data_IF_879472583417
#
_entry.id   IF_879472583417
#
_cell.length_a   1.000
_cell.length_b   1.000
_cell.length_c   1.000
_cell.angle_alpha   90.00
_cell.angle_beta   90.00
_cell.angle_gamma   90.00
#
_symmetry.space_group_name_H-M   'P 1'
#
loop_
_entity.id
_entity.type
_entity.pdbx_description
1 polymer ?
#
# COMPACT_ATOMS: atom_id res chain seq x y z
N UNK A 1 -25.00 13.85 15.24
CA UNK A 1 -24.23 13.79 13.71
C UNK A 1 -22.79 12.74 14.20
N UNK A 2 -23.53 11.40 14.44
CA UNK A 2 -22.04 10.94 14.66
C UNK A 2 -21.32 10.23 13.69
N UNK A 3 -20.14 10.80 13.43
CA UNK A 3 -18.98 10.69 12.67
C UNK A 3 -18.44 9.55 12.98
N UNK A 4 -18.62 8.59 12.30
CA UNK A 4 -18.24 6.97 12.62
C UNK A 4 -16.63 6.74 12.59
N UNK A 5 -16.24 6.42 13.46
CA UNK A 5 -15.11 5.84 13.75
C UNK A 5 -13.68 5.64 13.24
N UNK A 6 -14.81 4.94 11.66
CA UNK A 6 -13.78 4.34 10.37
C UNK A 6 -13.36 5.70 9.65
N UNK A 7 -14.12 6.53 9.57
CA UNK A 7 -13.73 7.79 8.84
C UNK A 7 -12.39 8.73 9.05
N UNK A 8 -12.49 8.59 10.69
CA UNK A 8 -11.31 8.78 11.40
C UNK A 8 -9.75 8.11 11.06
N UNK A 9 -9.86 7.24 11.27
CA UNK A 9 -8.46 6.67 10.91
C UNK A 9 -8.24 6.90 9.25
N UNK A 10 -8.90 6.82 8.61
CA UNK A 10 -8.51 7.28 6.78
C UNK A 10 -7.88 8.64 6.84
N UNK A 11 -8.56 9.26 7.46
CA UNK A 11 -8.32 10.53 7.90
C UNK A 11 -6.77 11.12 8.19
N UNK A 12 -6.63 10.02 9.66
CA UNK A 12 -5.52 9.53 10.45
C UNK A 12 -4.30 9.28 9.63
N UNK A 13 -4.42 8.35 8.81
CA UNK A 13 -3.72 7.66 7.77
C UNK A 13 -3.27 8.79 7.05
N UNK A 14 -3.76 9.55 6.14
CA UNK A 14 -3.65 10.69 5.33
C UNK A 14 -2.73 11.79 6.15
N UNK A 15 -3.27 12.47 7.27
CA UNK A 15 -2.93 13.16 8.06
C UNK A 15 -1.29 12.54 8.24
N UNK A 16 -1.27 11.37 9.10
CA UNK A 16 0.34 10.93 9.45
C UNK A 16 1.07 10.65 8.08
N UNK A 17 0.73 10.88 7.14
CA UNK A 17 1.26 10.87 5.39
C UNK A 17 1.64 12.28 5.83
N UNK A 18 0.87 12.76 5.83
CA UNK A 18 1.04 14.55 5.23
C UNK A 18 2.25 15.17 6.65
N UNK A 19 1.96 14.47 7.49
CA UNK A 19 2.83 14.88 8.50
C UNK A 19 4.80 14.55 8.69
N UNK A 20 4.43 12.84 8.17
CA UNK A 20 6.09 12.54 7.58
C UNK A 20 6.84 13.53 6.80
N UNK A 21 6.65 13.96 6.33
CA UNK A 21 6.64 14.98 4.83
C UNK A 21 6.97 16.31 4.72
N UNK A 22 5.84 16.89 5.23
CA UNK A 22 5.98 18.05 4.86
C UNK A 22 6.75 18.41 6.22
N UNK A 23 7.93 19.40 6.29
CA UNK A 23 9.00 20.07 7.04
C UNK A 23 7.74 20.85 7.86
N UNK A 24 8.34 20.64 9.17
CA UNK A 24 7.76 21.52 10.27
C UNK A 24 7.10 22.12 10.34
N UNK A 25 7.55 23.23 10.18
CA UNK A 25 7.19 25.00 9.48
C UNK A 25 5.75 25.35 8.74
N UNK A 26 5.21 24.16 7.54
CA UNK A 26 4.46 24.13 6.32
C UNK A 26 3.73 23.90 7.30
N UNK A 27 2.66 22.72 7.91
CA UNK A 27 1.88 22.20 8.84
C UNK A 27 1.19 23.51 9.77
N UNK A 28 2.03 24.28 10.49
CA UNK A 28 1.61 25.64 11.06
C UNK A 28 0.85 26.15 10.08
N UNK A 29 1.22 26.65 9.01
CA UNK A 29 0.81 27.37 8.24
C UNK A 29 -0.55 26.80 7.73
N UNK A 30 -0.91 25.50 7.12
CA UNK A 30 -1.80 24.86 6.86
C UNK A 30 -3.10 24.94 7.94
N UNK A 31 -2.43 24.92 9.55
CA UNK A 31 -3.47 25.15 10.58
C UNK A 31 -3.89 25.86 10.59
N UNK A 32 -3.36 27.48 10.61
CA UNK A 32 -3.49 28.92 10.38
C UNK A 32 -4.78 28.89 8.65
N UNK A 33 -4.26 28.45 7.87
CA UNK A 33 -5.27 28.56 6.47
C UNK A 33 -6.67 27.69 6.76
N UNK A 34 -6.86 27.14 7.43
CA UNK A 34 -8.14 25.89 7.48
C UNK A 34 -8.41 26.69 8.66
N UNK A 35 -10.03 28.07 8.48
CA UNK A 35 -10.63 28.26 8.70
C UNK A 35 -11.62 27.38 10.04
N UNK A 36 -10.87 26.69 10.69
CA UNK A 36 -11.41 25.92 11.67
C UNK A 36 -11.71 26.49 13.00
N UNK A 37 -12.59 26.23 13.95
CA UNK A 37 -13.48 26.52 15.07
C UNK A 37 -12.40 26.26 16.29
N UNK A 38 -12.34 27.24 17.22
CA UNK A 38 -11.26 27.26 18.48
C UNK A 38 -11.20 25.74 19.33
N UNK A 39 -12.20 24.95 18.98
CA UNK A 39 -12.66 23.99 19.36
C UNK A 39 -11.56 22.72 19.04
N UNK A 40 -11.58 22.74 17.10
CA UNK A 40 -10.92 21.61 16.19
C UNK A 40 -9.72 21.94 16.69
N UNK A 41 -9.14 23.10 17.03
CA UNK A 41 -7.42 23.34 17.22
C UNK A 41 -7.00 22.78 18.64
N UNK A 42 -8.15 22.76 19.39
CA UNK A 42 -7.74 21.67 20.80
C UNK A 42 -7.64 20.47 20.51
N UNK A 43 -8.45 19.86 20.15
CA UNK A 43 -8.79 18.54 19.64
C UNK A 43 -6.98 18.20 19.18
N UNK A 44 -6.60 18.55 18.37
CA UNK A 44 -5.31 18.70 17.32
C UNK A 44 -4.19 18.67 18.57
N UNK A 45 -4.20 19.77 19.35
CA UNK A 45 -3.36 20.69 20.28
C UNK A 45 -3.09 19.00 20.81
N UNK A 46 -4.27 18.59 21.66
CA UNK A 46 -4.33 17.79 22.76
C UNK A 46 -3.87 16.24 22.09
N UNK A 47 -4.52 16.12 20.90
CA UNK A 47 -3.60 14.96 20.20
C UNK A 47 -2.09 14.50 20.16
N UNK A 48 -1.32 16.18 19.69
CA UNK A 48 0.19 16.33 20.01
C UNK A 48 0.50 15.99 20.77
N UNK A 49 -0.11 16.63 22.11
CA UNK A 49 1.03 16.58 23.46
C UNK A 49 0.64 14.99 23.61
N UNK A 50 -0.05 14.46 23.55
CA UNK A 50 -0.27 12.65 24.07
C UNK A 50 0.19 12.20 23.32
N UNK A 51 0.54 12.05 21.76
CA UNK A 51 1.51 11.67 21.01
C UNK A 51 3.23 11.69 21.64
N UNK A 52 3.55 12.80 21.87
CA UNK A 52 5.08 12.79 22.29
C UNK A 52 5.48 12.09 23.75
N UNK A 53 4.12 12.22 24.48
CA UNK A 53 4.89 11.37 26.07
C UNK A 53 4.55 9.95 26.02
N UNK A 54 4.22 9.14 24.77
CA UNK A 54 4.20 8.02 24.41
C UNK A 54 5.64 7.43 23.55
N UNK A 55 6.00 8.49 22.41
CA UNK A 55 6.89 8.33 21.92
C UNK A 55 8.13 8.03 23.26
N UNK A 56 8.37 8.91 24.05
CA UNK A 56 9.54 8.85 25.19
C UNK A 56 9.05 7.44 26.02
N UNK A 57 7.83 6.93 26.47
CA UNK A 57 7.98 6.07 27.11
C UNK A 57 7.98 4.74 26.73
N UNK A 58 7.78 4.40 24.98
CA UNK A 58 8.01 3.62 24.42
C UNK A 58 9.41 2.95 24.13
N UNK A 59 10.15 3.97 23.84
CA UNK A 59 11.49 4.07 23.92
C UNK A 59 12.35 3.35 25.36
N UNK A 60 11.79 4.09 25.93
CA UNK A 60 12.14 3.39 27.77
C UNK A 60 12.00 1.62 28.08
N UNK A 61 10.78 1.24 27.78
CA UNK A 61 10.32 -0.29 27.93
C UNK A 61 11.48 -0.87 26.83
N UNK A 62 11.28 -0.42 25.59
CA UNK A 62 12.31 -1.20 24.58
C UNK A 62 13.71 -1.60 25.15
N UNK A 63 14.39 -0.59 26.10
CA UNK A 63 15.91 -0.87 26.52
C UNK A 63 15.90 -2.35 27.48
N UNK A 64 14.73 -2.37 27.98
CA UNK A 64 14.78 -3.34 29.25
C UNK A 64 14.57 -4.23 28.76
N UNK A 65 13.59 -4.68 27.47
CA UNK A 65 13.06 -6.47 26.97
C UNK A 65 13.74 -6.89 26.37
N UNK A 66 15.07 -6.04 25.50
CA UNK A 66 16.14 -7.04 24.74
C UNK A 66 17.28 -7.49 25.46
N UNK A 67 17.82 -7.58 26.68
CA UNK A 67 18.44 -8.27 27.61
C UNK A 67 18.19 -9.38 27.99
N UNK A 68 16.67 -10.08 28.01
CA UNK A 68 16.04 -11.25 28.21
C UNK A 68 16.09 -12.69 27.59
N UNK A 69 16.65 -12.30 26.15
CA UNK A 69 16.26 -13.75 24.90
C UNK A 69 17.77 -14.54 25.10
N UNK A 70 17.64 -15.57 25.46
CA UNK A 70 18.86 -16.61 25.17
C UNK A 70 18.93 -17.41 23.54
N UNK A 71 19.88 -17.51 23.54
CA UNK A 71 20.24 -18.11 21.77
C UNK A 71 19.37 -19.35 21.35
N UNK A 72 18.37 -19.67 20.22
CA UNK A 72 17.43 -20.58 19.55
C UNK A 72 18.77 -21.97 19.57
N UNK A 73 17.99 -22.96 19.29
CA UNK A 73 18.35 -24.39 18.61
C UNK A 73 19.01 -24.56 17.49
N UNK A 74 19.90 -25.36 17.12
CA UNK A 74 20.35 -25.13 16.12
C UNK A 74 19.83 -26.43 14.86
N UNK A 75 18.77 -26.50 14.86
CA UNK A 75 18.17 -27.31 13.61
C UNK A 75 16.69 -27.10 13.40
N UNK A 76 16.51 -25.56 13.34
CA UNK A 76 14.71 -24.91 13.18
C UNK A 76 15.01 -25.19 10.97
N UNK A 77 14.16 -25.26 10.53
CA UNK A 77 13.58 -25.23 9.04
C UNK A 77 13.84 -23.21 8.88
N UNK A 78 14.49 -23.42 7.54
CA UNK A 78 14.40 -21.93 7.04
C UNK A 78 12.90 -20.78 7.18
N UNK A 79 13.41 -20.17 7.25
CA UNK A 79 12.28 -18.79 7.96
C UNK A 79 11.19 -18.46 6.66
N UNK A 80 10.44 -17.73 6.26
CA UNK A 80 9.32 -17.75 5.74
C UNK A 80 10.11 -16.37 4.72
N UNK A 81 9.31 -16.27 3.50
CA UNK A 81 10.00 -15.11 2.63
C UNK A 81 9.23 -13.93 3.24
N UNK A 82 9.43 -12.72 3.24
CA UNK A 82 8.67 -11.92 3.88
C UNK A 82 7.10 -11.85 3.62
N UNK A 83 6.38 -12.38 2.26
CA UNK A 83 5.22 -12.68 2.09
C UNK A 83 4.52 -13.80 2.41
N UNK A 84 5.33 -14.70 3.13
CA UNK A 84 5.15 -15.44 3.95
C UNK A 84 4.31 -15.76 5.78
N UNK A 85 5.42 -14.59 5.61
CA UNK A 85 5.05 -13.84 7.39
C UNK A 85 3.93 -13.36 7.23
N UNK A 86 2.71 -14.19 7.46
CA UNK A 86 1.35 -13.84 7.26
C UNK A 86 0.39 -14.75 7.86
N UNK A 87 -0.11 -14.67 8.83
CA UNK A 87 -0.98 -15.37 9.92
C UNK A 87 -2.05 -15.56 9.47
N UNK A 88 -2.23 -16.91 9.37
CA UNK A 88 -3.64 -17.32 9.45
C UNK A 88 -5.09 -17.21 8.33
N UNK A 89 -5.45 -18.39 7.32
CA UNK A 89 -6.80 -17.51 6.64
C UNK A 89 -7.94 -17.89 8.04
N UNK A 90 -8.57 -16.54 7.62
CA UNK A 90 -10.02 -16.92 8.67
C UNK A 90 -11.56 -16.40 7.40
N UNK A 91 -12.05 -17.09 7.93
CA UNK A 91 -13.56 -16.96 7.02
C UNK A 91 -14.36 -15.74 7.23
N UNK A 92 -14.76 -15.38 5.67
CA UNK A 92 -15.96 -14.46 6.07
C UNK A 92 -17.20 -14.72 6.54
N UNK A 93 -17.38 -13.81 7.49
CA UNK A 93 -18.92 -14.20 7.68
C UNK A 93 -19.33 -12.69 6.95
N UNK A 94 -20.23 -13.03 5.98
CA UNK A 94 -20.40 -11.74 5.16
C UNK A 94 -21.12 -10.54 5.15
N UNK A 95 -20.27 -9.42 5.28
CA UNK A 95 -20.09 -8.07 5.30
C UNK A 95 -21.00 -6.93 4.38
N UNK A 96 -22.10 -7.93 4.50
CA UNK A 96 -23.15 -6.82 3.50
C UNK A 96 -24.97 -7.15 3.67
N UNK A 97 -25.34 -6.64 4.28
CA UNK A 97 -26.92 -6.72 4.44
C UNK A 97 -27.02 -5.10 3.87
N UNK A 98 -27.32 -5.29 3.05
CA UNK A 98 -28.43 -3.90 2.61
C UNK A 98 -27.37 -2.89 1.42
N UNK A 99 -26.99 -2.92 0.46
CA UNK A 99 -27.37 -2.14 -0.56
C UNK A 99 -28.41 -1.74 -1.32
N UNK A 100 -29.05 -1.02 -0.69
CA UNK A 100 -30.35 -0.44 -1.35
C UNK A 100 -30.30 0.19 -3.10
N UNK A 101 -30.92 -0.47 -4.04
CA UNK A 101 -30.90 0.15 -5.09
C UNK A 101 -31.41 1.13 -5.08
N UNK A 102 -30.72 2.52 -5.71
CA UNK A 102 -30.43 3.37 -5.69
C UNK A 102 -31.51 4.13 -6.87
N UNK A 103 -32.66 4.57 -6.17
CA UNK A 103 -34.04 5.12 -7.09
C UNK A 103 -33.49 6.15 -8.20
N UNK A 104 -34.45 5.86 -9.38
CA UNK A 104 -34.60 6.51 -10.81
C UNK A 104 -34.39 8.07 -10.35
N UNK A 105 -33.28 9.06 -10.84
CA UNK A 105 -33.26 10.53 -10.86
C UNK A 105 -34.41 10.88 -12.10
N UNK A 106 -36.04 10.78 -11.04
CA UNK A 106 -36.70 11.36 -11.45
C UNK A 106 -37.33 12.63 -10.47
N UNK A 107 -36.92 13.63 -10.06
CA UNK A 107 -37.52 14.97 -9.75
C UNK A 107 -36.85 15.97 -9.20
N UNK A 108 -36.35 16.84 -9.96
CA UNK A 108 -35.78 18.03 -9.79
C UNK A 108 -36.18 18.99 -11.31
N UNK A 109 -36.88 19.34 -11.28
CA UNK A 109 -37.70 20.27 -11.99
C UNK A 109 -37.95 21.42 -11.69
N UNK A 110 -36.83 22.48 -11.98
CA UNK A 110 -36.91 24.01 -12.39
C UNK A 110 -35.57 24.64 -13.56
N UNK A 111 -35.76 25.35 -14.07
CA UNK A 111 -37.15 25.52 -14.46
C UNK A 111 -36.17 26.61 -16.50
N UNK A 112 -37.14 26.80 -17.68
CA UNK A 112 -36.63 27.02 -18.58
C UNK A 112 -35.86 28.01 -18.97
N UNK A 113 -35.70 28.52 -20.31
CA UNK A 113 -34.19 29.25 -20.69
C UNK A 113 -34.04 30.58 -21.26
N UNK A 114 -33.23 31.25 -20.91
CA UNK A 114 -32.87 32.46 -21.96
C UNK A 114 -31.80 32.82 -21.35
N UNK A 115 -30.65 33.36 -22.19
CA UNK A 115 -29.32 34.06 -21.78
C UNK A 115 -27.86 33.74 -20.96
N UNK A 116 -27.42 32.89 -21.61
CA UNK A 116 -25.96 33.47 -21.45
C UNK A 116 -25.25 32.05 -22.76
N UNK A 117 -25.40 33.30 -24.47
CA UNK A 117 -24.02 32.77 -24.67
C UNK A 117 -22.79 33.74 -24.18
N UNK A 118 -21.68 32.72 -25.20
CA UNK A 118 -20.48 33.77 -24.84
C UNK A 118 -19.77 33.03 -23.33
N UNK A 119 -18.83 31.83 -23.14
CA UNK A 119 -17.86 31.69 -22.74
C UNK A 119 -17.72 30.22 -22.72
N UNK A 120 -17.59 29.08 -23.84
CA UNK A 120 -16.62 28.16 -23.31
C UNK A 120 -15.20 28.50 -23.24
N UNK A 121 -14.93 27.81 -21.99
CA UNK A 121 -13.45 28.25 -21.35
C UNK A 121 -13.72 26.68 -20.63
N UNK A 122 -12.35 25.63 -21.02
CA UNK A 122 -11.98 24.79 -19.86
C UNK A 122 -12.71 23.89 -19.13
N UNK A 123 -13.32 23.56 -19.16
CA UNK A 123 -14.37 22.42 -18.18
C UNK A 123 -13.87 21.08 -18.20
N UNK A 124 -12.51 20.71 -19.12
CA UNK A 124 -12.56 19.11 -19.31
C UNK A 124 -11.76 18.20 -18.61
N UNK A 125 -10.57 19.22 -17.84
CA UNK A 125 -9.55 18.57 -17.37
C UNK A 125 -10.08 17.67 -15.65
N UNK A 126 -10.98 18.71 -15.25
CA UNK A 126 -11.48 18.44 -14.02
C UNK A 126 -12.09 17.46 -13.41
N UNK A 127 -12.61 16.62 -14.66
CA UNK A 127 -13.46 16.29 -14.45
C UNK A 127 -13.37 14.87 -14.29
N UNK A 128 -12.02 13.97 -14.96
CA UNK A 128 -11.40 12.95 -15.22
C UNK A 128 -10.50 12.80 -14.27
N UNK A 129 -9.84 13.96 -13.90
CA UNK A 129 -8.57 13.62 -12.34
C UNK A 129 -9.24 13.55 -11.39
N UNK A 130 -10.64 14.13 -11.19
CA UNK A 130 -11.43 13.96 -9.75
C UNK A 130 -11.88 12.53 -9.99
N UNK A 131 -12.20 11.71 -10.92
CA UNK A 131 -12.84 10.67 -11.54
C UNK A 131 -11.38 9.47 -11.14
N UNK A 132 -10.22 9.57 -11.22
CA UNK A 132 -8.99 8.78 -11.02
C UNK A 132 -8.58 8.73 -9.41
N UNK A 133 -8.62 9.91 -8.60
CA UNK A 133 -8.58 10.74 -7.48
C UNK A 133 -9.80 9.46 -6.50
N UNK A 134 -11.09 9.48 -7.25
CA UNK A 134 -12.22 8.47 -7.00
C UNK A 134 -11.79 7.28 -6.52
N UNK A 135 -11.40 6.56 -8.25
CA UNK A 135 -11.35 5.06 -7.62
C UNK A 135 -9.82 5.13 -7.13
N UNK A 136 -8.54 5.52 -6.90
CA UNK A 136 -7.61 5.49 -6.08
C UNK A 136 -8.14 5.27 -4.80
N UNK A 137 -9.09 6.21 -4.13
CA UNK A 137 -9.50 6.15 -2.84
C UNK A 137 -10.06 5.09 -2.71
N UNK A 138 -11.44 4.67 -3.63
CA UNK A 138 -11.55 3.47 -3.29
C UNK A 138 -10.75 2.36 -3.07
N UNK A 139 -9.80 2.02 -3.84
CA UNK A 139 -8.84 0.97 -4.28
C UNK A 139 -8.15 1.06 -2.86
N UNK A 140 -8.22 1.82 -2.04
CA UNK A 140 -7.06 2.12 -0.69
C UNK A 140 -8.09 1.78 0.43
N UNK A 141 -9.52 2.21 0.15
CA UNK A 141 -10.70 1.77 0.87
C UNK A 141 -10.56 0.12 1.82
N UNK A 142 -10.90 -0.43 0.36
CA UNK A 142 -10.53 -2.21 -0.32
C UNK A 142 -9.51 -2.66 0.80
N UNK A 143 -8.50 -2.34 0.08
CA UNK A 143 -7.47 -2.53 0.85
C UNK A 143 -7.00 -2.53 2.14
N UNK A 144 -7.40 -1.17 2.93
CA UNK A 144 -7.04 -0.97 4.12
C UNK A 144 -8.26 -2.64 4.99
N UNK A 145 -9.62 -2.40 4.47
CA UNK A 145 -10.52 -3.06 5.00
C UNK A 145 -10.08 -4.56 4.91
N UNK A 146 -9.43 -4.75 3.71
CA UNK A 146 -9.04 -6.64 3.28
C UNK A 146 -7.97 -7.27 4.23
N UNK A 147 -6.68 -6.22 4.15
CA UNK A 147 -5.91 -6.46 4.94
C UNK A 147 -6.02 -6.00 6.14
N UNK A 148 -6.76 -5.83 7.43
CA UNK A 148 -6.80 -4.59 8.22
C UNK A 148 -6.41 -5.41 9.35
N UNK A 149 -5.97 -6.43 9.32
CA UNK A 149 -5.54 -7.69 10.38
C UNK A 149 -3.98 -8.09 10.35
N UNK A 150 -3.71 -7.64 8.98
CA UNK A 150 -2.54 -8.74 8.22
C UNK A 150 -1.31 -7.26 8.80
N UNK A 151 0.05 -8.10 9.19
CA UNK A 151 0.68 -7.47 9.87
C UNK A 151 2.49 -7.47 8.99
N UNK A 152 3.42 -6.48 8.81
CA UNK A 152 4.21 -6.55 8.03
C UNK A 152 5.32 -7.14 9.22
N UNK A 153 5.97 -7.85 8.34
CA UNK A 153 6.91 -9.16 8.98
C UNK A 153 8.52 -8.80 10.00
N UNK A 154 8.09 -7.13 10.09
CA UNK A 154 9.06 -6.23 10.96
C UNK A 154 8.67 -6.49 12.33
N UNK A 155 9.84 -6.15 13.22
CA UNK A 155 9.20 -6.09 15.00
C UNK A 155 8.42 -5.30 15.44
N UNK A 156 7.78 -4.33 14.82
CA UNK A 156 7.05 -3.30 15.18
C UNK A 156 5.70 -3.59 14.74
N UNK A 157 5.18 -4.95 14.00
CA UNK A 157 4.65 -5.38 12.91
C UNK A 157 3.89 -4.00 12.27
N UNK A 158 4.14 -3.82 11.74
CA UNK A 158 3.66 -2.47 11.18
C UNK A 158 2.34 -2.96 10.24
N UNK A 159 2.02 -2.32 10.27
CA UNK A 159 -0.07 -2.25 9.64
C UNK A 159 0.48 -2.75 7.89
N UNK A 160 0.08 -3.42 7.44
CA UNK A 160 -0.03 -4.06 5.66
C UNK A 160 -0.40 -3.24 4.65
N UNK A 161 -1.25 -2.42 4.94
CA UNK A 161 -1.81 -1.33 4.00
C UNK A 161 -0.54 0.13 3.64
N UNK A 162 0.43 0.03 4.45
CA UNK A 162 1.26 0.90 4.16
C UNK A 162 2.65 0.10 3.35
N UNK A 163 2.35 -0.97 3.12
CA UNK A 163 3.08 -1.89 1.94
C UNK A 163 2.52 -1.12 0.77
N UNK A 164 1.03 -1.16 0.50
CA UNK A 164 0.39 -1.31 -0.33
C UNK A 164 0.44 0.39 -1.08
N UNK A 165 0.49 0.93 0.23
CA UNK A 165 0.31 2.49 0.14
C UNK A 165 2.12 2.94 -0.36
N UNK A 166 3.16 2.09 0.11
CA UNK A 166 4.37 2.40 -0.31
C UNK A 166 4.75 1.72 -1.93
N UNK A 167 4.19 0.83 -2.37
CA UNK A 167 4.77 0.36 -3.84
C UNK A 167 4.18 0.91 -4.80
N UNK A 168 2.85 1.71 -3.84
CA UNK A 168 2.31 2.90 -4.96
C UNK A 168 2.67 4.39 -5.28
N UNK A 169 3.12 4.65 -4.16
CA UNK A 169 4.54 6.17 -3.79
C UNK A 169 5.80 5.57 -4.51
N UNK A 170 6.57 4.14 -4.83
CA UNK A 170 7.70 4.06 -5.51
C UNK A 170 7.32 4.26 -7.11
N UNK A 171 6.25 3.82 -7.20
CA UNK A 171 5.46 3.77 -9.17
C UNK A 171 5.60 5.37 -9.61
N UNK A 172 4.90 6.17 -8.65
CA UNK A 172 4.84 7.68 -8.94
C UNK A 172 5.50 8.33 -8.51
N UNK A 173 6.59 8.19 -7.35
CA UNK A 173 7.88 9.31 -7.29
C UNK A 173 8.75 9.07 -7.34
N UNK A 174 9.26 7.50 -7.81
CA UNK A 174 10.27 7.06 -8.41
C UNK A 174 10.27 7.14 -9.72
N UNK A 175 9.47 5.75 -10.16
CA UNK A 175 9.18 5.42 -11.67
C UNK A 175 8.67 6.48 -12.40
N UNK A 176 7.99 7.57 -11.69
CA UNK A 176 6.93 8.16 -12.89
C UNK A 176 5.81 8.27 -13.47
N UNK A 177 5.75 7.13 -13.00
CA UNK A 177 4.08 6.50 -13.56
C UNK A 177 3.06 6.77 -12.68
N UNK A 178 2.32 7.43 -14.02
CA UNK A 178 0.92 8.30 -13.35
C UNK A 178 -0.25 7.49 -14.12
N UNK A 179 -0.10 6.45 -14.70
CA UNK A 179 -1.67 5.45 -14.95
C UNK A 179 -2.68 5.24 -13.93
N UNK A 180 -3.62 5.68 -13.83
CA UNK A 180 -4.42 5.29 -12.84
C UNK A 180 -5.04 3.63 -12.84
N UNK A 181 -4.88 2.53 -13.86
CA UNK A 181 -4.54 1.28 -13.55
C UNK A 181 -3.74 0.73 -12.82
N UNK A 182 -2.46 0.79 -13.72
CA UNK A 182 -1.35 0.81 -12.86
C UNK A 182 -1.53 0.90 -11.00
N UNK A 183 -1.09 2.40 -10.84
CA UNK A 183 -1.66 2.68 -9.21
C UNK A 183 -2.42 1.89 -8.46
N UNK A 184 -3.50 1.69 -9.15
CA UNK A 184 -4.72 0.76 -8.90
C UNK A 184 -4.49 -0.61 -8.15
N UNK A 185 -3.90 -1.33 -9.56
CA UNK A 185 -2.97 -2.38 -9.34
C UNK A 185 -2.02 -2.50 -8.25
N UNK A 186 -1.19 -1.70 -8.04
CA UNK A 186 -0.01 -1.44 -7.22
C UNK A 186 -1.00 -1.62 -5.73
N UNK A 187 -1.83 -0.77 -5.31
CA UNK A 187 -2.60 -0.84 -4.05
C UNK A 187 -2.96 -1.78 -3.63
N UNK A 188 -3.81 -2.73 -4.89
CA UNK A 188 -4.30 -4.20 -4.76
C UNK A 188 -3.63 -5.29 -4.72
N UNK A 189 -2.31 -5.05 -5.46
CA UNK A 189 -1.72 -6.69 -5.89
C UNK A 189 -1.56 -8.13 -4.87
N UNK A 190 -1.52 -7.96 -3.76
CA UNK A 190 -1.25 -8.35 -2.90
C UNK A 190 -2.94 -8.95 -2.27
N UNK A 191 -3.92 -8.51 -2.98
CA UNK A 191 -5.56 -8.39 -2.76
C UNK A 191 -6.29 -10.03 -2.68
N UNK A 192 -5.73 -10.34 -3.54
CA UNK A 192 -5.87 -11.91 -3.97
C UNK A 192 -5.38 -13.24 -3.07
N UNK A 193 -4.02 -12.54 -3.33
CA UNK A 193 -2.75 -13.62 -2.70
C UNK A 193 -3.44 -13.92 -1.17
N UNK A 194 -3.59 -12.54 -0.48
CA UNK A 194 -3.41 -12.87 1.44
C UNK A 194 -5.01 -12.90 1.87
N UNK A 195 -6.24 -12.42 0.70
CA UNK A 195 -7.58 -12.23 1.56
C UNK A 195 -7.76 -13.31 0.63
N UNK A 196 -9.43 -13.13 1.00
CA UNK A 196 -10.64 -13.77 0.96
C UNK A 196 -10.95 -13.29 -0.69
N UNK A 197 -10.17 -12.01 -1.31
CA UNK A 197 -11.25 -11.51 -2.28
C UNK A 197 -10.82 -12.50 -3.98
N UNK A 198 -11.58 -12.44 -4.55
CA UNK A 198 -11.75 -13.11 -6.21
C UNK A 198 -11.20 -11.99 -7.21
N UNK A 199 -10.34 -12.79 -8.11
CA UNK A 199 -10.52 -11.90 -9.34
C UNK A 199 -11.34 -11.45 -9.70
N UNK A 200 -13.07 -12.16 -9.93
CA UNK A 200 -14.22 -11.39 -10.39
C UNK A 200 -14.89 -10.16 -9.34
N UNK A 201 -14.25 -10.29 -8.51
CA UNK A 201 -14.61 -8.97 -7.50
C UNK A 201 -14.01 -7.69 -8.24
N UNK A 202 -12.45 -8.05 -8.28
CA UNK A 202 -11.68 -7.32 -8.21
C UNK A 202 -12.23 -6.54 -10.26
N UNK A 203 -12.37 -7.23 -10.81
CA UNK A 203 -13.13 -7.34 -12.40
C UNK A 203 -14.74 -6.43 -11.96
N UNK A 204 -15.28 -6.66 -11.44
CA UNK A 204 -16.53 -6.09 -11.28
C UNK A 204 -16.56 -4.68 -9.91
N UNK A 205 -15.34 -4.46 -9.16
CA UNK A 205 -15.40 -3.42 -8.67
C UNK A 205 -14.12 -2.24 -9.87
N UNK A 206 -13.21 -2.60 -10.17
CA UNK A 206 -12.07 -1.81 -10.87
C UNK A 206 -12.11 -1.88 -12.33
N UNK A 207 -12.83 -2.90 -12.88
CA UNK A 207 -12.72 -3.49 -14.80
C UNK A 207 -11.59 -4.83 -14.60
N UNK A 208 -11.63 -5.07 -16.42
CA UNK A 208 -11.21 -5.99 -16.16
C UNK A 208 -9.60 -6.06 -16.21
N UNK A 209 -8.87 -4.43 -17.19
CA UNK A 209 -7.83 -4.40 -16.83
C UNK A 209 -6.87 -4.45 -15.37
N UNK A 210 -7.40 -3.95 -14.48
CA UNK A 210 -7.25 -4.18 -13.31
C UNK A 210 -6.98 -5.15 -12.91
N UNK A 211 -8.29 -6.03 -12.67
CA UNK A 211 -8.02 -7.43 -12.25
C UNK A 211 -6.99 -8.68 -13.24
N UNK A 212 -6.80 -8.09 -14.34
CA UNK A 212 -5.58 -9.00 -14.64
C UNK A 212 -4.55 -9.15 -14.49
N UNK A 213 -4.47 -7.37 -14.15
CA UNK A 213 -2.82 -6.87 -13.57
C UNK A 213 -2.41 -7.88 -12.06
N UNK A 214 -3.63 -7.47 -11.42
CA UNK A 214 -3.54 -7.98 -10.15
C UNK A 214 -3.13 -9.19 -10.22
N UNK A 215 -4.17 -10.42 -10.94
CA UNK A 215 -4.02 -11.58 -11.28
C UNK A 215 -2.18 -12.07 -11.90
N UNK A 216 -2.16 -11.20 -12.55
CA UNK A 216 -0.76 -11.60 -12.79
C UNK A 216 0.88 -11.12 -11.47
N UNK A 217 0.68 -10.03 -10.68
CA UNK A 217 1.06 -10.52 -9.45
C UNK A 217 0.88 -11.34 -8.57
N UNK A 218 -0.16 -11.97 -8.27
CA UNK A 218 -1.02 -13.03 -7.52
C UNK A 218 -0.06 -14.22 -7.61
N UNK A 219 0.59 -14.89 -6.15
CA UNK A 219 1.63 -15.79 -5.97
C UNK A 219 0.58 -16.99 -5.94
N UNK A 220 0.61 -18.51 -6.74
CA UNK A 220 -0.13 -19.63 -6.26
C UNK A 220 0.92 -19.89 -4.77
N UNK A 221 0.16 -19.61 -3.62
CA UNK A 221 0.88 -20.73 -2.77
C UNK A 221 0.59 -21.48 -2.15
N UNK A 222 0.02 -22.82 -3.67
CA UNK A 222 0.17 -24.31 -3.33
C UNK A 222 1.32 -24.66 -3.40
N UNK A 223 2.17 -24.27 -4.07
CA UNK A 223 3.54 -24.71 -4.62
C UNK A 223 4.63 -24.68 -3.49
N UNK A 224 5.74 -25.58 -3.19
CA UNK A 224 6.66 -25.47 -2.66
C UNK A 224 7.15 -23.99 -2.72
N UNK A 225 8.19 -23.48 -1.83
CA UNK A 225 8.76 -22.19 -1.94
C UNK A 225 9.65 -21.66 -3.08
N UNK A 226 10.72 -23.39 -2.78
CA UNK A 226 11.83 -22.75 -3.67
C UNK A 226 11.12 -23.23 -5.44
N UNK A 227 10.23 -23.65 -5.37
CA UNK A 227 9.56 -23.99 -7.30
C UNK A 227 8.65 -22.95 -7.09
N UNK A 228 8.28 -22.17 -6.32
CA UNK A 228 7.17 -20.87 -6.68
C UNK A 228 8.36 -19.68 -6.87
N UNK A 229 9.40 -19.96 -6.44
CA UNK A 229 10.62 -18.98 -6.75
C UNK A 229 11.15 -18.84 -7.86
N UNK A 230 11.65 -19.81 -8.00
CA UNK A 230 12.17 -20.61 -9.71
C UNK A 230 11.09 -20.66 -10.97
N UNK A 231 9.79 -20.58 -10.26
CA UNK A 231 8.50 -20.47 -11.33
C UNK A 231 8.28 -18.90 -11.69
N UNK A 232 8.66 -18.11 -10.53
CA UNK A 232 8.15 -16.79 -10.89
C UNK A 232 9.31 -15.78 -11.46
N UNK A 233 11.07 -16.28 -11.85
CA UNK A 233 11.53 -16.16 -12.53
C UNK A 233 11.23 -16.39 -14.12
N UNK A 234 11.12 -17.80 -14.53
CA UNK A 234 10.88 -18.08 -15.72
C UNK A 234 9.44 -17.44 -16.34
N UNK A 235 8.89 -17.08 -15.40
CA UNK A 235 7.63 -16.19 -16.08
C UNK A 235 7.35 -14.85 -15.94
N UNK A 236 8.68 -14.55 -15.36
CA UNK A 236 8.58 -12.50 -15.18
C UNK A 236 8.91 -11.92 -16.36
N UNK A 237 9.42 -12.61 -17.20
CA UNK A 237 9.31 -11.85 -18.64
C UNK A 237 8.33 -11.87 -19.62
N UNK A 238 7.47 -12.80 -18.90
CA UNK A 238 5.72 -12.86 -19.55
C UNK A 238 4.58 -12.33 -19.02
N UNK A 239 5.26 -11.59 -18.54
CA UNK A 239 4.11 -10.52 -17.39
C UNK A 239 4.28 -9.38 -18.42
N UNK A 240 2.98 -8.80 -18.30
CA UNK A 240 2.10 -7.27 -19.31
C UNK A 240 3.33 -6.31 -18.64
N UNK A 241 3.39 -5.33 -19.18
CA UNK A 241 4.69 -4.28 -18.81
C UNK A 241 4.03 -3.47 -17.43
N UNK A 242 2.68 -3.56 -17.47
CA UNK A 242 1.97 -2.86 -15.80
C UNK A 242 2.03 -3.81 -15.17
N UNK A 243 2.37 -5.14 -15.11
CA UNK A 243 2.58 -5.83 -14.02
C UNK A 243 4.24 -6.43 -13.87
N UNK A 244 5.07 -6.02 -14.75
CA UNK A 244 6.39 -5.97 -14.43
C UNK A 244 6.69 -4.52 -13.41
N UNK A 245 5.70 -3.20 -13.92
CA UNK A 245 5.99 -2.08 -12.69
C UNK A 245 5.88 -2.55 -11.44
N UNK A 246 4.35 -3.06 -11.01
CA UNK A 246 3.85 -3.14 -9.46
C UNK A 246 4.92 -4.28 -9.44
N UNK A 247 5.58 -5.18 -10.01
CA UNK A 247 6.21 -6.21 -9.91
C UNK A 247 7.66 -5.49 -8.99
N UNK A 248 8.33 -5.19 -9.99
CA UNK A 248 9.52 -3.87 -10.04
C UNK A 248 9.47 -3.17 -8.61
N UNK A 249 8.46 -2.22 -8.33
CA UNK A 249 8.15 -1.37 -7.09
C UNK A 249 8.22 -2.25 -6.11
N UNK A 250 6.78 -3.31 -5.72
CA UNK A 250 7.22 -4.08 -5.06
C UNK A 250 8.69 -4.73 -4.18
N UNK A 251 9.32 -5.42 -5.07
CA UNK A 251 10.46 -5.80 -4.85
C UNK A 251 11.65 -4.67 -4.80
N UNK A 252 11.31 -3.28 -4.73
CA UNK A 252 12.18 -2.26 -4.06
C UNK A 252 11.17 -2.23 -2.96
N UNK A 253 10.50 -1.92 -2.36
CA UNK A 253 10.01 -1.81 -1.51
C UNK A 253 10.26 -2.61 -0.39
N UNK A 254 10.87 -4.13 -0.48
CA UNK A 254 10.46 -5.02 0.37
C UNK A 254 11.81 -4.85 0.80
N UNK A 255 12.90 -4.95 -0.38
CA UNK A 255 13.98 -4.57 -0.04
C UNK A 255 14.46 -3.47 0.95
N UNK A 256 14.51 -2.14 0.47
CA UNK A 256 14.41 -0.80 1.17
C UNK A 256 14.17 -1.24 2.72
N UNK A 257 12.83 -1.92 2.92
CA UNK A 257 12.26 -2.50 4.35
C UNK A 257 13.44 -3.41 5.63
N UNK A 258 13.88 -4.17 4.19
CA UNK A 258 14.36 -5.00 4.91
C UNK A 258 15.87 -4.25 5.47
N UNK A 259 16.49 -3.39 3.98
CA UNK A 259 17.70 -2.86 4.68
C UNK A 259 17.40 -2.07 5.79
N UNK A 260 16.22 -1.50 6.13
CA UNK A 260 15.94 -0.45 7.78
C UNK A 260 15.84 -1.51 8.69
N UNK A 261 15.05 -2.52 8.60
CA UNK A 261 14.78 -3.65 9.44
C UNK A 261 14.48 -4.53 9.56
N UNK A 262 15.49 -5.66 9.44
CA UNK A 262 15.20 -7.22 9.37
C UNK A 262 14.14 -7.55 9.94
N UNK A 263 13.48 -8.63 9.17
CA UNK A 263 12.34 -9.04 9.70
C UNK A 263 12.42 -9.76 10.43
N UNK A 264 11.36 -10.33 11.61
CA UNK A 264 11.46 -11.25 12.23
C UNK A 264 11.95 -12.77 11.84
N UNK A 265 12.86 -13.54 12.78
CA UNK A 265 13.65 -14.38 12.17
C UNK A 265 14.51 -14.59 11.29
N UNK A 266 14.27 -13.32 10.37
CA UNK A 266 15.78 -13.54 9.70
C UNK A 266 16.88 -13.34 10.03
N UNK A 267 18.04 -13.98 9.51
CA UNK A 267 19.33 -14.10 9.28
C UNK A 267 20.03 -13.15 8.34
N UNK A 268 21.12 -12.88 8.12
CA UNK A 268 21.78 -12.27 7.19
C UNK A 268 21.88 -13.48 5.83
N UNK A 269 22.14 -14.89 6.62
CA UNK A 269 21.91 -15.55 4.99
C UNK A 269 20.44 -15.39 4.44
N UNK A 270 19.34 -15.85 5.16
CA UNK A 270 17.99 -15.58 4.38
C UNK A 270 17.49 -13.94 3.64
N UNK A 271 18.11 -12.99 4.28
CA UNK A 271 18.43 -11.26 3.68
C UNK A 271 19.14 -11.57 2.16
N UNK A 272 20.59 -12.43 2.06
CA UNK A 272 21.73 -12.50 1.13
C UNK A 272 20.71 -13.46 0.25
N UNK A 273 19.95 -14.31 0.48
CA UNK A 273 19.30 -15.44 -0.03
C UNK A 273 18.02 -14.40 -1.15
N UNK A 274 17.85 -13.83 -0.43
CA UNK A 274 16.32 -12.89 -1.14
C UNK A 274 16.50 -11.97 -1.80
N UNK A 275 18.03 -11.68 -1.96
CA UNK A 275 18.37 -10.29 -2.64
C UNK A 275 19.16 -10.81 -4.30
N UNK A 276 19.78 -12.00 -3.84
CA UNK A 276 19.87 -13.09 -4.68
C UNK A 276 18.54 -13.52 -5.78
N UNK A 277 18.08 -13.61 -4.92
CA UNK A 277 16.73 -14.13 -5.76
C UNK A 277 15.98 -12.85 -6.51
N UNK A 278 15.94 -11.91 -5.73
CA UNK A 278 15.28 -10.69 -6.15
C UNK A 278 16.06 -10.49 -7.94
N UNK A 279 17.40 -10.34 -7.13
CA UNK A 279 18.37 -9.78 -8.60
C UNK A 279 18.11 -10.69 -9.65
N UNK A 280 17.92 -12.22 -9.68
CA UNK A 280 17.94 -12.86 -10.81
C UNK A 280 16.28 -12.73 -11.17
N UNK A 281 15.35 -12.60 -10.42
CA UNK A 281 13.94 -12.09 -10.74
C UNK A 281 13.64 -10.86 -11.61
N UNK A 282 14.20 -9.65 -11.08
CA UNK A 282 14.14 -8.38 -12.14
C UNK A 282 15.18 -8.26 -12.93
N UNK A 283 15.78 -9.50 -13.38
CA UNK A 283 16.70 -9.55 -14.53
C UNK A 283 16.03 -10.03 -15.99
N UNK A 284 15.19 -10.63 -15.22
CA UNK A 284 14.30 -10.96 -16.48
C UNK A 284 13.36 -9.72 -16.85
N UNK A 285 13.03 -8.57 -16.23
CA UNK A 285 12.15 -7.67 -16.41
C UNK A 285 12.81 -6.46 -16.76
N UNK A 286 14.00 -6.48 -17.04
CA UNK A 286 14.50 -5.38 -17.61
C UNK A 286 14.03 -5.03 -18.94
N UNK A 287 14.65 -3.43 -18.95
CA UNK A 287 13.75 -2.88 -20.03
C UNK A 287 12.39 -2.20 -19.81
N UNK A 288 11.72 -2.60 -18.96
CA UNK A 288 10.56 -2.03 -18.15
C UNK A 288 10.55 -0.51 -17.14
N UNK A 289 11.92 -0.18 -16.71
CA UNK A 289 11.61 0.86 -16.26
C UNK A 289 13.01 1.46 -15.53
N UNK A 290 13.48 2.54 -16.49
CA UNK A 290 15.14 2.36 -15.79
C UNK A 290 15.41 3.17 -14.65
N UNK A 291 14.41 3.58 -14.22
CA UNK A 291 15.14 4.35 -12.36
C UNK A 291 14.75 3.60 -12.08
N UNK A 292 13.64 2.38 -11.15
CA UNK A 292 13.14 1.30 -11.23
C UNK A 292 14.53 0.52 -11.15
N UNK A 293 14.76 0.12 -12.08
CA UNK A 293 16.11 -1.26 -11.93
C UNK A 293 17.07 -0.80 -12.05
N UNK A 294 17.41 0.59 -11.81
CA UNK A 294 18.66 1.15 -11.34
C UNK A 294 18.72 1.26 -9.57
N UNK A 295 17.30 1.69 -9.01
CA UNK A 295 17.14 1.38 -7.79
C UNK A 295 17.39 0.36 -6.93
N UNK A 296 16.96 -0.39 -7.74
CA UNK A 296 17.25 -2.06 -7.28
C UNK A 296 18.95 -2.47 -7.64
N UNK A 297 19.15 -2.10 -8.70
CA UNK A 297 20.49 -2.18 -8.74
C UNK A 297 21.66 -1.67 -7.60
N UNK A 298 21.27 -0.57 -6.86
CA UNK A 298 21.50 0.11 -6.10
C UNK A 298 21.50 -0.55 -5.14
N UNK A 299 20.48 -1.08 -4.76
CA UNK A 299 20.37 -1.98 -3.37
C UNK A 299 20.84 -3.25 -3.35
N UNK A 300 20.85 -3.81 -4.47
CA UNK A 300 21.44 -4.65 -4.49
C UNK A 300 22.99 -5.25 -4.03
N UNK A 301 23.76 -3.80 -4.53
CA UNK A 301 25.38 -3.84 -4.66
C UNK A 301 25.72 -3.53 -3.66
N UNK A 302 24.63 -2.57 -2.91
CA UNK A 302 24.72 -2.74 -1.66
C UNK A 302 24.95 -4.07 -0.38
N UNK A 303 24.40 -5.00 -0.32
CA UNK A 303 24.23 -6.08 -0.20
C UNK A 303 24.89 -7.45 -0.15
N UNK A 304 25.12 -7.27 -1.52
CA UNK A 304 25.94 -8.64 -2.08
C UNK A 304 26.88 -8.19 -2.40
N UNK A 305 27.73 -7.43 -1.74
CA UNK A 305 29.38 -7.15 -1.83
C UNK A 305 30.33 -8.22 -0.54
#
# INVERSE_FOLDING_TARGET
MEVSFETEVVIFILIFYLFRFFAREKVKSFCCDIGKSTEQRRVIWQALLTYQSTDDQANMTMRVKMAECGPPPETAASPPPYDDIGSGKQESDGIYPGVREEKSIEDLKLTDPEESKTLVREEETIDNGLCDVAVIMKAVDLAARRHRRQRRGDPARTPFINHLVGVAYILTNEAKVYDTVTIVAAILHDIIEDTETTYVEIREMFGNEVATIVSECTIDKSQLRDARKKRQIVNASKLSHKAKLVELADKLYNMRDIERVMPVCWTARHKREHFEWVRDYAAEMRGTNEALETAIDEVISRNLK
#
